data_IF_206487214709
#
_entry.id   IF_206487214709
#
_cell.length_a   1.000
_cell.length_b   1.000
_cell.length_c   1.000
_cell.angle_alpha   90.00
_cell.angle_beta   90.00
_cell.angle_gamma   90.00
#
_symmetry.space_group_name_H-M   'P 1'
#
loop_
_entity.id
_entity.type
_entity.pdbx_description
1 polymer ?
#
# COMPACT_ATOMS: atom_id res chain seq x y z
N UNK A 1 -2.93 9.90 -5.08
CA UNK A 1 -4.17 10.23 -4.43
C UNK A 1 -4.19 11.13 -3.29
N UNK A 2 -5.66 11.83 -2.85
CA UNK A 2 -5.97 12.26 -1.62
C UNK A 2 -5.59 11.74 -0.54
N UNK A 3 -5.52 11.86 0.96
CA UNK A 3 -4.97 11.39 2.32
C UNK A 3 -5.80 10.42 2.54
N UNK A 4 -7.10 10.22 2.81
CA UNK A 4 -8.23 9.05 2.95
C UNK A 4 -8.00 7.82 2.26
N UNK A 5 -7.86 8.09 0.69
CA UNK A 5 -7.39 7.12 -0.56
C UNK A 5 -6.74 6.15 -0.39
N UNK A 6 -5.21 6.80 -0.12
CA UNK A 6 -4.11 6.69 0.78
C UNK A 6 -4.42 5.32 1.57
N UNK A 7 -4.74 5.89 2.81
CA UNK A 7 -5.07 5.00 3.97
C UNK A 7 -5.65 3.91 3.40
N UNK A 8 -7.15 3.84 2.42
CA UNK A 8 -8.17 2.36 2.13
C UNK A 8 -6.72 1.69 1.51
N UNK A 9 -5.68 2.17 0.67
CA UNK A 9 -4.94 1.46 -0.39
C UNK A 9 -4.22 0.59 0.23
N UNK A 10 -3.42 1.90 1.43
CA UNK A 10 -2.60 0.72 2.12
C UNK A 10 -2.92 -0.59 3.09
N UNK A 11 -4.28 -0.35 3.94
CA UNK A 11 -4.96 -1.29 4.53
C UNK A 11 -5.66 -2.06 3.27
N UNK A 12 -5.89 -2.35 2.05
CA UNK A 12 -6.27 -2.89 1.55
C UNK A 12 -5.31 -4.13 1.06
N UNK A 13 -4.04 -3.85 0.75
CA UNK A 13 -2.78 -4.17 0.32
C UNK A 13 -2.21 -5.14 1.74
N UNK A 14 -2.46 -4.85 2.70
CA UNK A 14 -1.58 -5.13 4.02
C UNK A 14 -3.32 -6.36 5.03
N UNK A 15 -3.52 -6.15 4.92
CA UNK A 15 -4.64 -6.55 5.67
C UNK A 15 -5.70 -7.80 4.89
N UNK A 16 -6.13 -7.33 3.71
CA UNK A 16 -7.05 -8.44 2.65
C UNK A 16 -5.65 -9.68 2.05
N UNK A 17 -6.48 -10.50 2.70
CA UNK A 17 -5.38 -12.00 1.84
C UNK A 17 -5.42 -12.12 0.50
N UNK A 18 -6.56 -12.07 -0.27
CA UNK A 18 -7.05 -12.17 -1.36
C UNK A 18 -5.80 -11.43 -2.46
N UNK A 19 -5.06 -10.15 -1.89
CA UNK A 19 -3.77 -9.53 -2.52
C UNK A 19 -2.38 -9.94 -2.21
N UNK A 20 -2.66 -10.37 -0.69
CA UNK A 20 -1.57 -10.93 -0.10
C UNK A 20 -1.16 -10.56 1.18
N UNK A 21 -2.36 -10.70 2.08
CA UNK A 21 -1.65 -9.77 3.62
C UNK A 21 -0.48 -11.43 3.45
N UNK A 22 -0.43 -10.56 5.20
CA UNK A 22 1.11 -10.47 5.56
C UNK A 22 2.38 -10.66 5.32
N UNK A 23 2.24 -9.99 3.54
CA UNK A 23 3.63 -9.49 3.16
C UNK A 23 4.55 -8.12 3.98
N UNK A 24 6.04 -8.70 4.73
CA UNK A 24 6.45 -7.72 5.60
C UNK A 24 6.39 -6.04 4.56
N UNK A 25 7.00 -5.18 5.19
CA UNK A 25 6.74 -3.78 4.55
C UNK A 25 7.20 -3.50 3.37
N UNK A 26 8.00 -4.17 2.84
CA UNK A 26 8.54 -3.93 1.87
C UNK A 26 8.42 -4.51 0.40
N UNK A 27 7.74 -5.63 0.42
CA UNK A 27 6.49 -6.67 -0.04
C UNK A 27 5.39 -5.94 -0.48
N UNK A 28 4.85 -5.16 0.45
CA UNK A 28 3.18 -4.29 0.19
C UNK A 28 3.93 -2.82 -0.63
N UNK A 29 5.06 -2.23 -0.05
CA UNK A 29 5.31 -1.10 -0.78
C UNK A 29 5.65 -1.25 -2.42
N UNK A 30 6.14 -2.65 -2.45
CA UNK A 30 6.53 -2.75 -4.01
C UNK A 30 5.63 -3.30 -4.61
N UNK A 31 4.19 -3.84 -4.43
CA UNK A 31 3.14 -3.96 -4.84
C UNK A 31 2.15 -2.70 -5.02
N UNK A 32 2.28 -1.92 -4.49
CA UNK A 32 1.22 -0.99 -4.43
C UNK A 32 2.42 -0.13 -5.41
N UNK A 33 3.52 0.19 -5.01
CA UNK A 33 3.88 1.13 -6.09
C UNK A 33 4.08 0.64 -7.87
N UNK A 34 3.79 -0.64 -7.95
CA UNK A 34 3.57 -1.50 -9.22
C UNK A 34 2.44 -1.11 -9.88
N UNK A 35 1.26 -0.07 -9.21
CA UNK A 35 -0.01 0.51 -9.62
C UNK A 35 -0.50 1.44 -9.05
N UNK A 36 0.40 2.02 -7.89
CA UNK A 36 -0.19 3.30 -7.54
C UNK A 36 1.20 4.44 -7.53
N UNK A 37 1.36 5.85 -7.72
CA UNK A 37 2.13 6.50 -7.66
C UNK A 37 1.77 8.03 -6.42
N UNK A 38 2.46 8.03 -5.47
CA UNK A 38 2.77 9.66 -4.79
C UNK A 38 3.75 10.01 -4.46
N UNK A 39 4.47 11.24 -4.16
CA UNK A 39 5.54 11.76 -3.60
C UNK A 39 5.68 10.99 -2.16
N UNK A 40 5.12 11.26 -1.31
CA UNK A 40 5.25 10.60 0.44
C UNK A 40 4.84 8.81 0.44
N UNK A 41 4.65 8.32 -0.82
CA UNK A 41 4.40 6.45 0.17
C UNK A 41 5.28 6.10 0.68
N UNK A 42 6.75 5.98 0.77
CA UNK A 42 7.51 5.44 1.60
C UNK A 42 7.53 6.43 3.19
N UNK A 43 7.18 7.83 2.68
CA UNK A 43 6.65 7.91 4.62
C UNK A 43 4.99 7.58 5.08
N UNK A 44 4.69 7.20 4.37
CA UNK A 44 2.93 6.69 4.38
C UNK A 44 2.97 5.28 4.50
N UNK A 45 3.49 4.64 4.78
CA UNK A 45 3.88 3.09 4.69
C UNK A 45 4.63 2.99 6.27
#
# INVERSE_FOLDING_TARGET
PEGRIRADILKIYHDTPGNGAHFGRDKTTRKIQERYYWPTMIADI
#
